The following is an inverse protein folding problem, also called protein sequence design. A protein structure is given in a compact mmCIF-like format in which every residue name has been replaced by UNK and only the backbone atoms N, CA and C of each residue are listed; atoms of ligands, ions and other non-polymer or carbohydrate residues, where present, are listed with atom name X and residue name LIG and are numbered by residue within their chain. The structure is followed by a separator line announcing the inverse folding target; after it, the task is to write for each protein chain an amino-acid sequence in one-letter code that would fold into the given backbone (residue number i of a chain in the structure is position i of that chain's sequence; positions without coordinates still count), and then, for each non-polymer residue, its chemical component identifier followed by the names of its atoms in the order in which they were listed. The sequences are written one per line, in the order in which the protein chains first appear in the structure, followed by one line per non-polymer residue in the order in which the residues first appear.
data_IF_055359439683
#
_entry.id   IF_055359439683
#
_cell.length_a   1.000
_cell.length_b   1.000
_cell.length_c   1.000
_cell.angle_alpha   90.00
_cell.angle_beta   90.00
_cell.angle_gamma   90.00
#
_symmetry.space_group_name_H-M   'P 1'
#
loop_
_entity.id
_entity.type
_entity.pdbx_description
1 polymer ?
#
# COMPACT_ATOMS: atom_id res chain seq x y z
N UNK A 1 -8.53 53.82 8.92
CA UNK A 1 -9.05 52.75 9.41
C UNK A 1 -7.82 52.59 10.54
N UNK A 2 -8.13 51.97 11.48
CA UNK A 2 -7.32 52.04 12.91
C UNK A 2 -6.38 51.01 12.60
N UNK A 3 -5.06 51.06 13.26
CA UNK A 3 -4.02 49.94 13.34
C UNK A 3 -4.60 48.49 13.82
N UNK A 4 -5.14 48.91 15.02
CA UNK A 4 -5.85 47.89 15.62
C UNK A 4 -6.88 47.11 14.82
N UNK A 5 -7.76 47.40 14.16
CA UNK A 5 -8.59 46.33 13.09
C UNK A 5 -7.90 46.04 12.21
N UNK A 6 -6.61 46.43 11.43
CA UNK A 6 -5.50 46.03 10.78
C UNK A 6 -5.20 45.03 11.07
N UNK A 7 -4.55 44.82 12.34
CA UNK A 7 -4.07 43.78 13.21
C UNK A 7 -5.11 42.48 13.39
N UNK A 8 -6.30 43.15 13.99
CA UNK A 8 -7.57 41.92 14.11
C UNK A 8 -8.34 41.13 12.85
N UNK A 9 -7.61 42.11 11.28
CA UNK A 9 -8.33 41.45 10.19
C UNK A 9 -7.00 40.55 10.00
N UNK A 10 -5.84 40.59 10.28
CA UNK A 10 -4.76 39.72 9.54
C UNK A 10 -4.52 38.51 10.54
N UNK A 11 -4.72 39.00 12.08
CA UNK A 11 -5.18 37.51 12.64
C UNK A 11 -6.09 36.58 12.32
N UNK A 12 -7.56 37.16 11.57
CA UNK A 12 -8.28 36.47 11.51
C UNK A 12 -8.51 35.60 9.74
N UNK A 13 -7.53 36.07 8.81
CA UNK A 13 -7.06 35.68 7.87
C UNK A 13 -6.12 34.59 8.11
N UNK A 14 -4.94 34.65 9.21
CA UNK A 14 -4.12 33.84 9.59
C UNK A 14 -4.70 32.18 10.07
N UNK A 15 -5.81 32.51 11.08
CA UNK A 15 -6.47 30.99 11.34
C UNK A 15 -7.72 30.40 10.60
N UNK A 16 -8.19 31.60 9.48
CA UNK A 16 -9.25 30.87 8.01
C UNK A 16 -8.09 29.71 7.52
N UNK A 17 -7.00 30.36 7.19
CA UNK A 17 -5.36 29.66 6.54
C UNK A 17 -5.07 28.62 7.04
N UNK A 18 -4.81 28.51 8.20
CA UNK A 18 -4.27 27.20 8.96
C UNK A 18 -5.74 26.18 9.18
N UNK A 19 -6.99 26.70 9.03
CA UNK A 19 -7.74 25.80 9.92
C UNK A 19 -8.28 24.77 8.72
N UNK A 20 -7.80 24.90 7.30
CA UNK A 20 -8.58 24.24 6.03
C UNK A 20 -7.30 23.38 5.56
N UNK A 21 -6.46 22.87 6.13
CA UNK A 21 -5.55 22.05 5.70
C UNK A 21 -5.73 20.97 6.19
N UNK A 22 -6.99 19.76 7.07
CA UNK A 22 -6.63 18.58 7.49
C UNK A 22 -8.37 18.07 6.67
N UNK A 23 -7.75 17.73 5.14
CA UNK A 23 -8.82 16.76 4.60
C UNK A 23 -8.03 15.26 4.52
N UNK A 24 -8.08 14.38 5.92
CA UNK A 24 -7.52 13.62 6.30
C UNK A 24 -8.72 12.00 5.36
N UNK A 25 -8.46 11.83 4.44
CA UNK A 25 -8.77 11.03 3.84
C UNK A 25 -8.92 9.39 4.10
N UNK A 26 -9.58 9.26 5.24
CA UNK A 26 -9.71 8.00 5.49
C UNK A 26 -10.03 6.80 4.70
N UNK A 27 -8.82 5.94 3.77
CA UNK A 27 -9.29 5.04 3.54
C UNK A 27 -9.53 3.75 3.65
N UNK A 28 -10.45 2.73 3.64
CA UNK A 28 -11.03 1.57 4.11
C UNK A 28 -9.87 0.70 4.45
N UNK A 29 -9.34 0.07 5.69
CA UNK A 29 -8.99 -0.80 6.40
C UNK A 29 -8.73 -2.40 5.43
N UNK A 30 -7.58 -2.52 4.94
CA UNK A 30 -7.09 -3.22 5.13
C UNK A 30 -5.42 -2.68 5.95
N UNK A 31 -5.47 -2.42 6.34
CA UNK A 31 -4.05 -1.61 6.98
C UNK A 31 -3.38 -2.61 7.95
N UNK A 32 -2.10 -3.33 7.86
CA UNK A 32 -1.19 -3.90 8.13
C UNK A 32 -0.33 -2.35 8.88
N UNK A 33 -0.31 -2.68 10.45
CA UNK A 33 0.14 -1.56 11.14
C UNK A 33 1.71 -1.60 10.54
N UNK A 34 2.07 -0.41 10.38
CA UNK A 34 3.59 -0.64 10.24
C UNK A 34 3.78 -0.90 8.29
N UNK A 35 3.08 -0.79 7.59
CA UNK A 35 3.02 -1.01 6.29
C UNK A 35 2.32 0.13 5.80
N UNK A 36 2.31 0.73 4.36
CA UNK A 36 1.50 2.07 3.89
C UNK A 36 0.66 0.96 2.74
N UNK A 37 -0.24 0.70 2.47
CA UNK A 37 -0.43 -0.43 1.50
C UNK A 37 -1.90 0.70 1.35
N UNK A 38 -1.55 0.24 -0.74
CA UNK A 38 -2.55 1.01 -1.59
C UNK A 38 -3.74 0.25 -1.74
N UNK A 39 -4.44 0.84 -1.95
CA UNK A 39 -5.94 0.01 -2.21
C UNK A 39 -6.49 0.13 -4.10
N UNK A 40 -4.91 1.18 -4.33
CA UNK A 40 -5.25 1.48 -5.80
C UNK A 40 -4.29 1.02 -6.58
N UNK A 41 -4.66 0.25 -7.23
CA UNK A 41 -3.53 -0.63 -8.17
C UNK A 41 -2.57 0.92 -8.93
N UNK A 42 -3.30 1.59 -9.74
CA UNK A 42 -2.35 2.46 -10.67
C UNK A 42 -1.43 3.18 -9.68
N UNK A 43 -2.02 4.07 -8.38
CA UNK A 43 -1.47 4.60 -7.58
C UNK A 43 -0.36 4.28 -7.15
N UNK A 44 -0.29 3.04 -6.81
CA UNK A 44 1.00 2.23 -6.86
C UNK A 44 1.95 2.18 -7.76
N UNK A 45 1.30 1.97 -8.99
CA UNK A 45 2.76 1.66 -10.05
C UNK A 45 2.93 2.86 -10.44
N UNK A 46 2.51 4.28 -10.02
CA UNK A 46 3.33 5.54 -10.28
C UNK A 46 3.96 6.15 -9.20
N UNK A 47 3.78 5.98 -7.96
CA UNK A 47 4.36 6.31 -6.67
C UNK A 47 5.64 5.17 -6.63
N UNK A 48 5.93 3.82 -7.26
CA UNK A 48 6.79 2.69 -7.73
C UNK A 48 7.71 3.12 -8.42
N UNK A 49 7.05 3.66 -9.20
CA UNK A 49 8.02 4.48 -10.44
C UNK A 49 8.96 5.45 -10.47
N UNK A 50 7.91 5.94 -9.65
CA UNK A 50 8.36 8.02 -9.00
C UNK A 50 9.56 7.61 -7.99
N UNK A 51 9.59 6.84 -7.05
CA UNK A 51 10.52 6.47 -5.93
C UNK A 51 11.64 5.30 -6.55
N UNK A 52 11.20 4.90 -7.78
CA UNK A 52 12.02 3.38 -8.34
C UNK A 52 12.27 2.42 -7.55
N UNK A 53 11.18 1.91 -7.05
CA UNK A 53 10.78 0.57 -6.23
C UNK A 53 10.13 -0.35 -6.72
N UNK A 54 9.81 -1.50 -6.43
CA UNK A 54 9.41 -2.74 -7.11
C UNK A 54 8.06 -2.22 -6.34
N UNK A 55 7.05 -3.05 -7.26
CA UNK A 55 5.37 -3.11 -6.79
C UNK A 55 5.31 -4.13 -6.25
N UNK A 56 4.71 -4.51 -5.00
CA UNK A 56 4.04 -5.65 -4.63
C UNK A 56 2.65 -5.98 -4.38
N UNK A 57 1.71 -6.30 -5.41
CA UNK A 57 0.77 -6.74 -5.12
C UNK A 57 0.22 -7.94 -4.15
N UNK A 58 -0.71 -7.86 -3.42
CA UNK A 58 -1.33 -8.64 -3.20
C UNK A 58 -3.26 -8.77 -3.35
N UNK A 59 -2.80 -10.16 -4.47
CA UNK A 59 -4.25 -10.57 -4.04
C UNK A 59 -4.92 -11.13 -2.95
N UNK A 60 -5.91 -10.81 -3.25
CA UNK A 60 -6.72 -10.85 -1.53
C UNK A 60 -8.43 -11.45 -1.73
N UNK A 61 -8.95 -11.50 -1.34
CA UNK A 61 -10.37 -11.95 -1.17
C UNK A 61 -11.07 -11.75 -0.10
N UNK A 62 -12.35 -11.81 -0.09
CA UNK A 62 -12.74 -11.98 1.48
C UNK A 62 -12.96 -13.36 2.05
N UNK A 63 -13.34 -13.49 3.07
CA UNK A 63 -13.13 -14.68 3.63
C UNK A 63 -11.96 -15.34 3.77
N UNK A 64 -11.20 -14.99 3.14
CA UNK A 64 -9.47 -15.61 2.82
C UNK A 64 -8.81 -16.02 4.11
N UNK A 65 -9.08 -17.18 4.95
CA UNK A 65 -8.16 -17.30 6.26
C UNK A 65 -6.90 -17.35 5.90
N UNK A 66 -6.23 -17.87 5.36
CA UNK A 66 -5.07 -17.33 4.72
C UNK A 66 -4.29 -16.07 4.43
N UNK A 67 -5.27 -15.46 3.81
CA UNK A 67 -4.93 -13.75 3.46
C UNK A 67 -4.94 -13.15 4.73
N UNK A 68 -5.81 -13.57 5.47
CA UNK A 68 -5.89 -13.37 7.20
C UNK A 68 -4.65 -13.65 7.60
N UNK A 69 -3.98 -14.68 7.79
CA UNK A 69 -2.74 -15.10 8.29
C UNK A 69 -1.69 -14.55 7.89
N UNK A 70 -1.16 -14.63 6.70
CA UNK A 70 -0.54 -13.81 5.98
C UNK A 70 -0.45 -12.07 6.69
N UNK A 71 -1.68 -11.80 6.52
CA UNK A 71 -1.54 -10.14 6.98
C UNK A 71 -1.19 -10.48 8.44
N UNK A 72 -1.31 -11.36 9.26
CA UNK A 72 -0.89 -10.95 10.90
C UNK A 72 0.57 -11.70 11.24
N UNK A 73 0.91 -12.98 10.52
CA UNK A 73 2.11 -13.40 10.68
C UNK A 73 2.89 -13.22 10.04
N UNK A 74 2.91 -12.82 8.87
CA UNK A 74 3.92 -12.29 7.73
C UNK A 74 4.07 -10.80 7.58
N UNK A 75 3.24 -10.20 6.99
CA UNK A 75 3.32 -8.96 6.61
C UNK A 75 3.17 -7.58 8.67
N UNK A 76 2.77 -8.26 9.43
CA UNK A 76 3.11 -7.90 10.46
C UNK A 76 4.70 -7.97 11.26
N UNK A 77 5.53 -8.76 10.31
CA UNK A 77 6.87 -8.64 11.32
C UNK A 77 7.54 -7.95 11.34
N UNK A 78 8.63 -7.51 12.05
CA UNK A 78 8.87 -6.30 11.70
C UNK A 78 10.23 -5.95 10.78
N UNK A 79 10.81 -7.50 10.50
CA UNK A 79 11.82 -7.30 9.38
C UNK A 79 11.51 -7.53 7.98
N UNK A 80 10.42 -7.92 7.83
CA UNK A 80 9.14 -7.71 6.97
C UNK A 80 9.14 -6.13 6.62
N UNK A 81 8.53 -5.90 7.48
CA UNK A 81 8.14 -4.33 6.96
C UNK A 81 9.56 -3.41 7.10
N UNK A 82 10.46 -3.78 7.19
CA UNK A 82 11.78 -2.96 7.29
C UNK A 82 11.89 -3.13 5.57
N UNK A 83 12.31 -4.54 5.24
CA UNK A 83 12.32 -4.83 4.07
C UNK A 83 11.17 -4.10 2.83
N UNK A 84 9.86 -4.41 3.49
CA UNK A 84 8.81 -3.55 1.87
C UNK A 84 9.31 -2.66 2.34
N UNK A 85 9.01 -1.79 3.35
CA UNK A 85 9.54 0.00 3.52
C UNK A 85 10.54 0.74 2.53
N UNK A 86 11.79 -0.19 2.40
CA UNK A 86 13.10 0.15 1.95
C UNK A 86 12.50 0.01 0.17
N UNK A 87 12.23 -1.16 0.01
CA UNK A 87 12.36 -1.49 -1.56
C UNK A 87 10.91 -1.56 -2.03
N UNK A 88 9.72 -1.95 -1.31
CA UNK A 88 8.68 -1.82 -2.19
C UNK A 88 7.65 -0.43 -2.40
N UNK A 89 6.47 -1.04 -2.87
CA UNK A 89 5.72 -0.12 -2.85
C UNK A 89 4.00 -1.31 -2.55
N UNK A 90 3.42 -1.72 -1.54
CA UNK A 90 2.97 -2.53 -1.50
C UNK A 90 1.42 -2.12 -2.15
N UNK A 91 0.24 -3.25 -2.69
CA UNK A 91 -0.96 -2.69 -2.29
C UNK A 91 -1.56 -4.06 -2.91
N UNK A 92 -3.05 -4.05 -2.25
CA UNK A 92 -4.13 -5.01 -2.22
C UNK A 92 -5.01 -4.86 -3.01
N UNK A 93 -5.32 -5.94 -3.69
CA UNK A 93 -6.12 -5.95 -4.64
C UNK A 93 -7.00 -7.35 -4.44
N UNK A 94 -8.70 -7.25 -4.81
CA UNK A 94 -9.41 -8.26 -4.37
C UNK A 94 -10.00 -8.63 -5.52
N UNK A 95 -9.73 -9.77 -5.81
CA UNK A 95 -10.01 -10.61 -6.64
C UNK A 95 -11.17 -10.53 -7.23
N UNK A 96 -12.42 -10.45 -6.51
CA UNK A 96 -13.86 -10.41 -6.80
C UNK A 96 -14.45 -8.57 -7.22
N UNK A 97 -13.41 -7.83 -6.46
CA UNK A 97 -13.51 -6.55 -7.53
C UNK A 97 -12.80 -6.01 -8.66
N UNK A 98 -11.54 -6.89 -8.92
CA UNK A 98 -10.85 -6.34 -10.06
C UNK A 98 -10.28 -7.82 -10.70
N UNK A 99 -11.31 -8.72 -11.21
CA UNK A 99 -11.36 -9.53 -11.77
C UNK A 99 -10.43 -9.48 -13.02
N UNK A 100 -10.21 -8.66 -14.22
CA UNK A 100 -9.42 -8.25 -15.31
C UNK A 100 -8.49 -8.46 -14.61
N UNK A 101 -7.67 -7.59 -13.61
CA UNK A 101 -6.28 -7.83 -13.32
C UNK A 101 -6.06 -8.99 -12.58
N UNK A 102 -6.95 -9.40 -12.16
CA UNK A 102 -6.04 -10.95 -11.64
C UNK A 102 -6.48 -11.76 -12.52
N UNK A 103 -7.03 -11.90 -13.62
CA UNK A 103 -7.03 -12.57 -14.85
C UNK A 103 -5.57 -12.52 -15.47
N UNK A 104 -5.48 -10.80 -16.02
CA UNK A 104 -3.99 -10.31 -16.51
C UNK A 104 -2.82 -11.37 -15.32
N UNK A 105 -2.54 -11.28 -14.62
CA UNK A 105 -1.52 -11.59 -13.67
C UNK A 105 -2.09 -13.17 -13.60
N UNK A 106 -2.91 -13.93 -14.14
CA UNK A 106 -3.31 -15.83 -14.17
C UNK A 106 -3.61 -16.07 -12.37
N UNK A 107 -3.53 -15.42 -11.51
CA UNK A 107 -4.15 -15.27 -10.21
C UNK A 107 -5.00 -16.35 -10.02
N UNK A 108 -4.36 -17.82 -9.43
CA UNK A 108 -5.45 -19.42 -9.86
C UNK A 108 -6.05 -19.00 -7.91
N UNK A 109 -5.51 -18.77 -7.00
CA UNK A 109 -5.84 -18.72 -5.42
C UNK A 109 -5.52 -17.18 -4.73
N UNK A 110 -5.99 -17.01 -3.61
CA UNK A 110 -5.36 -16.47 -2.65
C UNK A 110 -4.74 -16.81 -1.71
N UNK A 111 -3.96 -15.83 -0.47
CA UNK A 111 -3.02 -15.18 -1.29
C UNK A 111 -2.47 -15.18 -2.38
N UNK A 112 -1.89 -14.77 -3.66
CA UNK A 112 -1.04 -14.48 -4.42
C UNK A 112 -0.59 -13.47 -4.36
N UNK A 113 0.83 -13.32 -4.07
CA UNK A 113 1.69 -11.77 -4.09
C UNK A 113 2.60 -12.17 -5.41
N UNK A 114 2.84 -10.93 -6.30
CA UNK A 114 3.30 -10.78 -7.56
C UNK A 114 3.98 -9.36 -7.16
N UNK A 115 4.92 -9.30 -7.88
CA UNK A 115 5.98 -8.42 -7.59
C UNK A 115 6.27 -7.75 -9.10
N UNK A 116 6.50 -6.63 -9.39
CA UNK A 116 6.55 -6.03 -10.67
C UNK A 116 7.04 -4.98 -10.84
N UNK A 117 8.00 -5.26 -11.80
CA UNK A 117 9.16 -3.55 -11.85
C UNK A 117 8.38 -2.88 -12.19
N UNK A 118 8.97 -1.63 -12.59
CA UNK A 118 8.38 -0.29 -13.19
C UNK A 118 7.72 -0.53 -14.68
N UNK A 119 7.99 -1.45 -15.12
CA UNK A 119 7.46 -1.50 -16.65
C UNK A 119 6.13 -2.41 -16.36
N UNK A 120 5.36 -2.67 -15.32
CA UNK A 120 4.57 -3.75 -15.41
C UNK A 120 5.06 -5.05 -14.89
N UNK A 121 6.13 -5.51 -15.24
CA UNK A 121 6.47 -6.85 -16.11
C UNK A 121 7.01 -7.90 -14.18
N UNK A 122 6.31 -8.99 -14.12
CA UNK A 122 6.14 -9.79 -12.92
C UNK A 122 7.82 -10.47 -13.50
N UNK A 123 8.45 -10.20 -12.10
CA UNK A 123 9.71 -10.03 -11.81
C UNK A 123 9.94 -11.40 -11.30
N UNK A 124 8.95 -11.50 -9.85
CA UNK A 124 8.78 -12.83 -8.99
C UNK A 124 7.09 -12.99 -8.36
N UNK A 125 7.06 -14.07 -8.05
CA UNK A 125 5.73 -14.61 -7.50
C UNK A 125 5.63 -15.69 -6.19
N UNK A 126 5.04 -15.52 -5.28
CA UNK A 126 4.76 -15.90 -4.28
C UNK A 126 3.18 -16.70 -4.68
N UNK A 127 2.98 -17.60 -4.06
CA UNK A 127 1.46 -18.60 -4.69
C UNK A 127 1.15 -19.06 -3.21
N UNK A 128 -0.16 -18.74 -2.42
CA UNK A 128 -0.24 -19.04 -0.95
C UNK A 128 0.34 -18.59 -0.15
N UNK A 129 0.24 -19.10 1.13
CA UNK A 129 0.67 -18.75 2.42
C UNK A 129 2.07 -18.88 2.47
N UNK A 130 2.94 -17.98 3.22
CA UNK A 130 4.39 -18.34 3.04
C UNK A 130 4.64 -17.29 4.33
N UNK A 131 5.58 -17.88 5.73
CA UNK A 131 5.86 -17.55 7.08
C UNK A 131 6.99 -16.06 7.11
N UNK A 132 6.87 -15.44 7.66
CA UNK A 132 7.55 -14.24 7.36
C UNK A 132 9.30 -14.70 7.26
N UNK A 133 9.76 -15.73 7.51
CA UNK A 133 11.47 -16.04 7.08
C UNK A 133 11.29 -16.84 5.64
N UNK A 134 10.35 -17.51 5.73
CA UNK A 134 9.73 -18.24 3.93
C UNK A 134 10.14 -16.92 3.09
N UNK A 135 9.03 -15.91 3.43
CA UNK A 135 8.95 -14.61 2.55
C UNK A 135 9.98 -13.46 2.85
N UNK A 136 10.52 -13.34 3.52
CA UNK A 136 12.43 -12.62 3.64
C UNK A 136 13.52 -13.33 2.41
N UNK A 137 13.24 -14.68 2.52
CA UNK A 137 14.27 -15.17 1.64
C UNK A 137 14.17 -15.71 0.27
N UNK A 138 11.79 -15.65 -0.20
CA UNK A 138 11.94 -14.78 -1.85
C UNK A 138 12.27 -13.79 -2.55
N UNK A 139 11.86 -12.75 -1.12
CA UNK A 139 12.36 -11.38 -1.77
C UNK A 139 13.87 -11.28 -1.82
N UNK A 140 14.47 -11.61 -1.26
CA UNK A 140 16.14 -11.48 -1.25
C UNK A 140 17.08 -10.65 -2.01
N UNK A 141 16.47 -11.36 -3.70
CA UNK A 141 17.00 -10.61 -4.93
C UNK A 141 16.37 -9.59 -5.28
N UNK A 142 15.38 -9.21 -4.85
CA UNK A 142 14.67 -8.33 -5.29
C UNK A 142 14.65 -6.88 -4.75
#
# INVERSE_FOLDING_TARGET
MNKQNIFFILILTIVLIVGLSMVVCASSNDSVSGLNISDNYDSALKDAKAQNKTVMVIFDQDSCSYCDQFKQDTLSNSKVQEKLNSGFVPVVVDINKDYDLASKYKVLGTPTVVFLDANEKEIHRIDGYVDANGFLDEIKGI
#
